data_IF_154976868597
#
_entry.id   IF_154976868597
#
_cell.length_a   1.000
_cell.length_b   1.000
_cell.length_c   1.000
_cell.angle_alpha   90.00
_cell.angle_beta   90.00
_cell.angle_gamma   90.00
#
_symmetry.space_group_name_H-M   'P 1'
#
loop_
_entity.id
_entity.type
_entity.pdbx_description
1 polymer ?
#
# COMPACT_ATOMS: atom_id res chain seq x y z
N UNK A 1 21.72 -15.01 -16.14
CA UNK A 1 20.13 -13.66 -15.73
C UNK A 1 20.77 -12.55 -14.14
N UNK A 2 19.73 -11.95 -14.78
CA UNK A 2 19.94 -10.74 -13.47
C UNK A 2 19.20 -11.09 -12.58
N UNK A 3 19.52 -11.67 -11.25
CA UNK A 3 18.23 -11.62 -10.68
C UNK A 3 17.28 -10.73 -10.17
N UNK A 4 16.16 -11.42 -10.79
CA UNK A 4 15.01 -10.12 -11.37
C UNK A 4 14.30 -9.35 -10.13
N UNK A 5 14.82 -10.35 -8.66
CA UNK A 5 14.26 -9.52 -7.14
C UNK A 5 12.75 -9.79 -6.86
N UNK A 6 12.46 -10.43 -5.90
CA UNK A 6 11.36 -9.87 -5.25
C UNK A 6 10.16 -9.64 -5.33
N UNK A 7 9.29 -9.79 -5.35
CA UNK A 7 8.05 -8.47 -5.67
C UNK A 7 6.97 -8.83 -4.71
N UNK A 8 7.17 -7.78 -3.70
CA UNK A 8 6.24 -7.84 -2.98
C UNK A 8 4.66 -6.87 -3.61
N UNK A 9 3.21 -7.32 -3.65
CA UNK A 9 2.08 -7.11 -3.83
C UNK A 9 1.37 -6.90 -2.48
N UNK A 10 0.75 -5.73 -2.54
CA UNK A 10 -0.02 -4.76 -1.76
C UNK A 10 -0.79 -4.30 -1.71
N UNK A 11 -2.37 -5.35 -1.49
CA UNK A 11 -3.49 -4.89 -1.92
C UNK A 11 -3.49 -3.44 -1.05
N UNK A 12 -5.31 -2.68 -1.44
CA UNK A 12 -5.63 -1.51 -1.14
C UNK A 12 -6.90 -1.77 -0.07
N UNK A 13 -6.98 -0.66 0.21
CA UNK A 13 -8.64 -0.51 1.05
C UNK A 13 -9.67 -0.90 1.13
N UNK A 14 -10.07 -1.50 2.12
CA UNK A 14 -11.24 -3.05 1.95
C UNK A 14 -11.21 -4.22 1.41
N UNK A 15 -9.65 -3.83 0.57
CA UNK A 15 -9.04 -5.54 0.12
C UNK A 15 -8.36 -6.19 0.92
N UNK A 16 -7.96 -7.45 0.30
CA UNK A 16 -7.30 -8.00 0.83
C UNK A 16 -6.15 -8.79 0.23
N UNK A 17 -5.59 -9.35 0.40
CA UNK A 17 -3.90 -10.32 -0.15
C UNK A 17 -4.41 -11.13 -1.73
N UNK A 18 -5.36 -12.12 -2.10
CA UNK A 18 -5.97 -12.53 -3.11
C UNK A 18 -6.64 -11.68 -4.13
N UNK A 19 -6.93 -10.09 -3.47
CA UNK A 19 -6.91 -9.32 -5.37
C UNK A 19 -5.88 -9.03 -5.76
N UNK A 20 -4.77 -9.53 -5.03
CA UNK A 20 -3.05 -9.53 -6.08
C UNK A 20 -3.19 -10.51 -6.66
N UNK A 21 -4.03 -12.00 -6.56
CA UNK A 21 -3.76 -12.91 -7.47
C UNK A 21 -3.38 -12.89 -8.73
N UNK A 22 -3.93 -12.10 -9.58
CA UNK A 22 -4.00 -12.01 -10.91
C UNK A 22 -2.56 -11.31 -11.10
N UNK A 23 -1.75 -10.37 -10.18
CA UNK A 23 -0.37 -9.78 -10.68
C UNK A 23 0.78 -11.00 -10.19
N UNK A 24 0.00 -11.77 -9.29
CA UNK A 24 1.32 -12.59 -8.28
C UNK A 24 1.26 -13.82 -10.31
N UNK A 25 -0.21 -14.24 -10.55
CA UNK A 25 0.60 -15.18 -11.60
C UNK A 25 0.84 -14.75 -12.82
N UNK A 26 0.69 -13.26 -13.17
CA UNK A 26 1.44 -12.95 -14.24
C UNK A 26 2.57 -12.95 -14.32
N UNK A 27 3.46 -12.32 -12.98
CA UNK A 27 4.84 -12.12 -12.57
C UNK A 27 5.33 -13.21 -12.20
N UNK A 28 4.86 -14.49 -12.47
CA UNK A 28 5.46 -15.56 -12.14
C UNK A 28 5.62 -16.28 -13.13
N UNK A 29 4.11 -16.45 -14.35
CA UNK A 29 4.60 -15.96 -15.70
C UNK A 29 5.81 -15.73 -16.42
N UNK A 30 6.42 -14.23 -15.97
CA UNK A 30 7.37 -13.49 -15.82
C UNK A 30 8.53 -14.02 -15.68
N UNK A 31 8.57 -15.07 -14.69
CA UNK A 31 9.79 -15.24 -14.41
C UNK A 31 10.20 -14.41 -12.83
N UNK A 32 9.28 -13.84 -11.86
CA UNK A 32 9.60 -13.30 -10.60
C UNK A 32 9.08 -14.18 -9.48
N UNK A 33 9.96 -14.34 -8.75
CA UNK A 33 9.43 -14.05 -7.34
C UNK A 33 8.72 -13.36 -6.65
N UNK A 34 7.52 -14.03 -6.22
CA UNK A 34 5.88 -12.65 -5.83
C UNK A 34 5.77 -13.48 -4.12
N UNK A 35 5.49 -12.51 -3.29
CA UNK A 35 4.87 -12.82 -1.88
C UNK A 35 3.63 -11.57 -2.07
N UNK A 36 2.31 -12.02 -1.42
CA UNK A 36 1.54 -11.07 -1.66
C UNK A 36 1.54 -10.66 0.42
N UNK A 37 1.86 -9.53 0.54
CA UNK A 37 1.77 -9.06 1.95
C UNK A 37 0.54 -8.29 2.21
N UNK A 38 0.00 -8.50 3.30
CA UNK A 38 -1.39 -8.41 3.73
C UNK A 38 -1.31 -7.44 4.84
N UNK A 39 -2.49 -6.62 5.05
CA UNK A 39 -2.81 -5.84 6.24
C UNK A 39 -4.52 -5.41 6.90
N UNK A 40 -4.80 -5.50 7.82
CA UNK A 40 -5.98 -5.09 8.13
C UNK A 40 -6.49 -3.56 7.76
N UNK A 41 -6.49 -3.43 6.54
CA UNK A 41 -6.42 -2.16 5.96
C UNK A 41 -7.37 -1.10 6.51
N UNK A 42 -8.35 -1.70 7.35
CA UNK A 42 -9.39 -0.77 8.33
C UNK A 42 -9.06 -0.28 9.60
N UNK A 43 -8.38 -1.16 10.32
CA UNK A 43 -8.12 -1.27 11.69
C UNK A 43 -6.73 -0.48 12.48
N UNK A 44 -5.90 0.25 11.41
CA UNK A 44 -4.66 0.61 11.59
C UNK A 44 -4.64 1.78 10.75
N UNK A 45 -4.07 2.58 11.51
CA UNK A 45 -3.71 4.32 10.78
C UNK A 45 -2.53 3.66 9.65
N UNK A 46 -2.58 4.50 8.71
CA UNK A 46 -1.13 4.68 7.02
C UNK A 46 0.11 3.86 8.29
N UNK A 47 0.75 5.00 9.08
CA UNK A 47 1.97 4.76 9.89
C UNK A 47 2.11 3.03 10.61
N UNK A 48 0.71 3.20 11.43
CA UNK A 48 0.44 1.83 12.10
C UNK A 48 0.42 0.48 10.87
N UNK A 49 0.52 0.81 9.44
CA UNK A 49 0.53 -0.06 9.03
C UNK A 49 2.18 -0.31 7.71
N UNK A 50 2.65 0.90 7.82
CA UNK A 50 4.03 1.22 7.21
C UNK A 50 4.93 0.53 8.15
N UNK A 51 4.95 0.71 9.43
CA UNK A 51 5.82 -0.17 10.68
C UNK A 51 5.82 -1.57 10.28
N UNK A 52 4.18 -2.07 10.34
CA UNK A 52 3.98 -3.07 9.94
C UNK A 52 4.54 -4.32 8.80
N UNK A 53 4.99 -3.58 7.60
CA UNK A 53 5.51 -3.50 6.48
C UNK A 53 6.82 -3.03 6.21
N UNK A 54 7.76 -2.46 7.62
CA UNK A 54 9.14 -2.31 7.80
C UNK A 54 9.56 -3.71 8.33
N UNK A 55 8.94 -4.10 9.72
CA UNK A 55 9.11 -5.34 10.52
C UNK A 55 9.00 -6.53 9.68
N UNK A 56 8.11 -6.86 8.34
CA UNK A 56 8.13 -6.97 7.40
C UNK A 56 9.42 -7.51 6.45
N UNK A 57 9.53 -6.55 6.07
CA UNK A 57 10.96 -6.36 5.02
C UNK A 57 12.01 -6.58 5.95
N UNK A 58 11.92 -6.37 6.83
CA UNK A 58 13.64 -6.96 7.69
C UNK A 58 13.48 -8.28 8.26
N UNK A 59 12.59 -8.77 8.28
CA UNK A 59 12.27 -10.34 8.23
C UNK A 59 12.98 -11.07 6.83
N UNK A 60 12.62 -10.21 5.40
CA UNK A 60 13.09 -10.94 4.74
C UNK A 60 14.93 -11.13 4.16
N UNK A 61 15.41 -12.45 3.72
CA UNK A 61 16.48 -12.11 3.57
C UNK A 61 17.25 -11.35 2.12
N UNK A 62 18.68 -10.58 2.60
CA UNK A 62 18.87 -9.75 1.67
C UNK A 62 19.42 -10.00 0.52
N UNK A 63 19.12 -10.91 -0.35
CA UNK A 63 19.38 -10.98 -1.55
C UNK A 63 18.72 -10.08 -2.39
N UNK A 64 19.23 -9.04 -3.13
CA UNK A 64 18.77 -7.86 -3.93
C UNK A 64 17.81 -7.36 -3.63
N UNK A 65 17.16 -6.62 -4.64
CA UNK A 65 16.41 -5.14 -4.54
C UNK A 65 15.11 -5.87 -4.33
N UNK A 66 14.08 -5.50 -3.72
CA UNK A 66 13.04 -5.82 -3.67
C UNK A 66 12.05 -4.73 -3.73
N UNK A 67 11.24 -5.33 -4.84
CA UNK A 67 10.35 -5.04 -5.83
C UNK A 67 8.69 -4.72 -5.18
N UNK A 68 7.76 -4.08 -5.84
CA UNK A 68 6.78 -3.96 -5.60
C UNK A 68 5.53 -3.62 -6.48
N UNK A 69 4.37 -4.02 -6.32
CA UNK A 69 3.38 -3.67 -6.76
C UNK A 69 2.41 -3.60 -6.11
N UNK A 70 1.82 -2.18 -6.01
CA UNK A 70 0.86 -1.88 -5.24
C UNK A 70 -0.82 -1.58 -5.75
N UNK A 71 -1.89 -1.70 -4.74
CA UNK A 71 -3.04 -1.12 -5.07
C UNK A 71 -3.68 -0.11 -4.38
N UNK A 72 -4.04 0.91 -4.89
CA UNK A 72 -4.94 2.02 -3.86
C UNK A 72 -4.13 2.55 -2.87
N UNK A 73 -4.58 2.05 -1.52
CA UNK A 73 -4.20 2.59 0.20
C UNK A 73 -2.90 1.73 -0.24
N UNK A 74 -2.65 0.97 -0.66
CA UNK A 74 -1.21 -0.14 -0.56
C UNK A 74 -0.35 0.64 -0.97
N UNK A 75 0.08 1.68 -2.00
CA UNK A 75 0.69 3.26 -2.16
C UNK A 75 1.15 3.61 -1.41
N UNK A 76 0.19 3.85 -0.09
CA UNK A 76 0.19 5.00 0.67
C UNK A 76 0.93 4.40 1.62
N UNK A 77 1.08 3.54 2.12
CA UNK A 77 1.45 2.68 2.97
C UNK A 77 3.11 2.06 2.92
N UNK A 78 3.10 1.83 1.58
CA UNK A 78 4.37 1.88 0.48
C UNK A 78 5.18 2.73 0.82
N UNK A 79 4.43 4.24 0.19
CA UNK A 79 5.51 5.31 0.50
C UNK A 79 5.90 5.68 1.66
N UNK A 80 4.79 5.19 3.10
CA UNK A 80 5.33 5.46 4.08
C UNK A 80 6.32 4.90 4.64
N UNK A 81 6.28 3.37 4.45
CA UNK A 81 7.36 2.07 4.72
C UNK A 81 8.64 2.46 4.02
N UNK A 82 8.70 2.92 3.20
CA UNK A 82 10.04 3.60 2.18
C UNK A 82 10.47 3.98 3.06
N UNK A 83 9.95 5.41 3.39
CA UNK A 83 10.61 7.20 4.24
C UNK A 83 10.67 6.10 5.65
N UNK A 84 10.47 5.26 5.98
CA UNK A 84 10.88 4.69 7.56
C UNK A 84 12.05 4.74 8.01
N UNK A 85 12.68 5.56 8.79
CA UNK A 85 14.60 5.53 8.87
C UNK A 85 14.81 3.63 9.00
N UNK A 86 13.92 3.27 9.18
CA UNK A 86 14.30 1.39 9.38
C UNK A 86 13.97 0.52 8.13
N UNK A 87 13.54 1.50 7.77
CA UNK A 87 13.28 0.43 6.34
C UNK A 87 14.71 -0.22 5.78
N UNK A 88 14.49 -1.35 5.17
CA UNK A 88 15.95 -1.81 4.57
C UNK A 88 16.24 -1.49 3.19
N UNK A 89 17.50 -1.44 3.02
CA UNK A 89 17.74 -0.70 2.20
C UNK A 89 18.00 -1.28 0.42
N UNK A 90 17.99 -2.61 0.55
CA UNK A 90 17.18 -3.26 -0.53
C UNK A 90 15.89 -3.07 -1.24
N UNK A 91 15.02 -2.62 0.06
CA UNK A 91 13.39 -2.06 -0.40
C UNK A 91 13.37 -0.79 -0.91
N UNK A 92 14.59 0.22 -0.57
CA UNK A 92 14.87 1.19 -0.80
C UNK A 92 15.30 1.66 -1.57
N UNK A 93 16.39 0.63 -2.48
CA UNK A 93 16.63 0.29 -3.88
C UNK A 93 15.78 -0.19 -5.29
N UNK A 94 14.30 -0.89 -4.62
CA UNK A 94 14.21 -1.56 -5.54
C UNK A 94 13.33 -0.59 -6.59
N UNK A 95 11.83 -1.27 -7.04
CA UNK A 95 11.12 -0.68 -7.61
C UNK A 95 10.03 -0.51 -7.56
N UNK A 96 8.89 0.26 -7.74
CA UNK A 96 7.28 0.54 -7.27
C UNK A 96 6.46 0.46 -8.59
N UNK A 97 5.88 -0.67 -8.72
CA UNK A 97 4.89 -0.23 -9.79
C UNK A 97 2.83 0.23 -8.67
N UNK A 98 2.65 1.20 -9.28
CA UNK A 98 1.30 1.65 -8.13
C UNK A 98 0.11 1.50 -8.97
N UNK A 99 -0.37 0.89 -8.79
CA UNK A 99 -1.81 0.29 -9.89
C UNK A 99 -2.99 1.82 -9.10
N UNK A 100 -3.65 2.30 -9.85
CA UNK A 100 -4.65 2.93 -9.16
C UNK A 100 -4.38 4.29 -7.68
N UNK A 101 -2.96 4.44 -7.42
CA UNK A 101 -2.82 5.43 -6.62
C UNK A 101 -3.46 6.43 -6.22
N UNK A 102 -4.32 6.65 -5.30
CA UNK A 102 -4.56 7.93 -4.79
C UNK A 102 -3.06 9.29 -4.58
N UNK A 103 -2.70 9.71 -5.60
CA UNK A 103 -1.58 10.33 -5.34
C UNK A 103 -2.28 11.63 -4.79
N UNK A 104 -3.41 12.28 -4.70
CA UNK A 104 -4.28 13.02 -3.94
C UNK A 104 -5.42 12.08 -3.18
N UNK A 105 -5.35 12.12 -1.88
CA UNK A 105 -6.57 11.66 -1.38
C UNK A 105 -7.58 12.08 -1.57
N UNK A 106 -8.09 13.05 -2.48
CA UNK A 106 -9.65 13.50 -3.25
C UNK A 106 -10.46 12.53 -3.44
N UNK A 107 -9.25 10.98 -3.91
CA UNK A 107 -10.37 10.44 -5.10
C UNK A 107 -10.93 9.06 -4.15
N UNK A 108 -10.68 8.36 -3.47
CA UNK A 108 -11.38 7.99 -2.07
C UNK A 108 -12.08 8.76 -0.80
N UNK A 109 -11.32 9.89 -0.89
CA UNK A 109 -12.09 10.75 0.26
C UNK A 109 -13.22 11.25 -0.21
N UNK A 110 -13.76 11.60 -1.75
CA UNK A 110 -14.86 11.82 -2.23
C UNK A 110 -16.00 10.58 -2.48
N UNK A 111 -15.07 9.08 -2.93
CA UNK A 111 -16.47 8.18 -3.09
C UNK A 111 -16.82 7.85 -1.59
N UNK A 112 -15.98 7.91 -0.59
CA UNK A 112 -16.32 8.06 1.20
C UNK A 112 -17.20 8.70 1.58
N UNK A 113 -17.23 10.01 1.70
CA UNK A 113 -17.89 11.05 1.67
C UNK A 113 -19.44 10.89 1.51
N UNK A 114 -19.43 10.22 -0.12
CA UNK A 114 -21.23 10.60 -0.36
C UNK A 114 -22.03 9.33 0.14
N UNK A 115 -21.60 8.19 0.95
CA UNK A 115 -22.15 6.98 1.36
C UNK A 115 -22.22 7.13 2.91
N UNK A 116 -22.97 7.62 3.46
CA UNK A 116 -22.89 7.70 5.39
C UNK A 116 -22.92 6.18 5.93
N UNK A 117 -23.24 5.26 5.17
CA UNK A 117 -22.58 4.10 6.00
C UNK A 117 -21.36 2.93 5.40
N UNK A 118 -20.85 3.42 4.26
CA UNK A 118 -18.90 3.53 3.68
C UNK A 118 -18.57 4.25 4.97
N UNK A 119 -18.89 5.46 5.89
CA UNK A 119 -18.37 6.20 6.73
C UNK A 119 -18.11 5.13 7.96
N UNK A 120 -19.27 4.48 8.51
CA UNK A 120 -19.20 3.59 9.43
C UNK A 120 -18.54 2.21 8.86
N UNK A 121 -18.19 1.51 7.77
CA UNK A 121 -17.98 0.49 7.31
C UNK A 121 -16.30 0.77 7.37
N UNK A 122 -15.69 1.69 7.25
CA UNK A 122 -14.51 2.39 7.22
C UNK A 122 -13.41 2.24 7.62
N UNK A 123 -13.84 2.21 9.19
CA UNK A 123 -13.70 1.81 10.52
C UNK A 123 -13.07 3.32 11.14
N UNK A 124 -12.32 3.08 12.51
CA UNK A 124 -12.19 4.80 12.72
C UNK A 124 -10.79 5.35 12.64
N UNK A 125 -9.94 4.89 11.78
CA UNK A 125 -8.02 4.90 11.42
C UNK A 125 -8.12 5.33 10.28
N UNK A 126 -7.33 4.38 9.62
CA UNK A 126 -7.18 4.81 8.09
C UNK A 126 -8.15 5.29 7.38
N UNK A 127 -9.41 4.71 7.36
CA UNK A 127 -10.92 5.43 6.76
C UNK A 127 -11.49 6.74 7.83
N UNK A 128 -10.71 6.91 8.43
CA UNK A 128 -10.82 8.81 8.78
C UNK A 128 -9.30 9.59 8.30
N UNK A 129 -8.63 8.99 8.45
CA UNK A 129 -7.20 9.79 7.67
C UNK A 129 -7.74 9.92 6.15
N UNK A 130 -7.90 8.76 5.60
CA UNK A 130 -8.23 8.83 3.92
C UNK A 130 -9.78 10.46 3.76
N UNK A 131 -10.49 9.85 4.96
CA UNK A 131 -11.56 11.32 4.86
C UNK A 131 -11.19 12.82 5.37
N UNK A 132 -10.22 12.95 6.24
CA UNK A 132 -9.35 14.32 6.83
C UNK A 132 -8.30 14.81 5.42
N UNK A 133 -8.12 14.12 4.78
CA UNK A 133 -7.21 14.82 3.62
C UNK A 133 -8.35 14.95 2.81
N UNK A 134 -9.56 15.08 2.71
CA UNK A 134 -10.75 15.53 1.50
C UNK A 134 -10.92 16.94 2.36
N UNK A 135 -11.33 17.39 3.56
CA UNK A 135 -11.14 18.27 4.23
C UNK A 135 -10.35 19.44 4.14
N UNK A 136 -8.77 19.34 4.32
CA UNK A 136 -7.74 20.26 4.11
C UNK A 136 -7.48 20.55 2.54
N UNK A 137 -8.33 20.08 1.62
CA UNK A 137 -7.77 19.96 0.12
C UNK A 137 -9.09 21.44 -0.32
N UNK A 138 -10.07 21.20 1.25
CA UNK A 138 -11.64 22.37 0.09
C UNK A 138 -11.04 23.80 1.45
N UNK A 139 -10.49 23.81 1.93
CA UNK A 139 -9.94 25.27 2.53
C UNK A 139 -9.07 25.83 1.97
N UNK A 140 -7.96 25.07 0.93
CA UNK A 140 -6.93 25.40 -0.05
C UNK A 140 -7.41 25.65 -1.00
N UNK A 141 -8.89 25.92 -1.19
CA UNK A 141 -9.62 26.53 -2.69
C UNK A 141 -11.01 27.55 -2.07
N UNK A 142 -11.07 27.88 -1.17
CA UNK A 142 -11.33 29.60 -0.79
C UNK A 142 -10.38 30.34 -0.53
#
# INVERSE_FOLDING_TARGET
MKDKGLVILIHGFLAAPWTMTYYEKKLNEAGFDTVKWGYPSRKKTIQEHAQALVEFLKALPENGPVNFVTHTLGGLVLRAALSHPECPKNAQSGKAVLITPPNQGVLLGRMLSKWTLARKLCGKKSGKELLTANEILKTMKS
#
